data_IF_921483552962
#
_entry.id   IF_921483552962
#
_cell.length_a   1.000
_cell.length_b   1.000
_cell.length_c   1.000
_cell.angle_alpha   90.00
_cell.angle_beta   90.00
_cell.angle_gamma   90.00
#
_symmetry.space_group_name_H-M   'P 1'
#
loop_
_entity.id
_entity.type
_entity.pdbx_description
1 polymer ?
#
# COMPACT_ATOMS: atom_id res chain seq x y z
N UNK A 1 12.67 -1.98 12.11
CA UNK A 1 13.63 -0.50 12.20
C UNK A 1 12.42 0.46 11.39
N UNK A 2 11.88 0.17 10.07
CA UNK A 2 10.74 1.00 9.37
C UNK A 2 9.67 1.25 10.11
N UNK A 3 9.24 0.39 10.76
CA UNK A 3 7.71 0.48 11.37
C UNK A 3 8.09 1.03 12.84
N UNK A 4 8.86 1.26 13.43
CA UNK A 4 9.29 1.84 14.50
C UNK A 4 9.36 3.39 14.58
N UNK A 5 10.38 3.81 13.36
CA UNK A 5 10.55 5.06 12.57
C UNK A 5 9.23 5.21 12.35
N UNK A 6 8.66 4.76 11.32
CA UNK A 6 6.96 5.32 11.36
C UNK A 6 6.13 5.97 12.51
N UNK A 7 6.53 4.78 13.31
CA UNK A 7 5.49 5.08 14.32
C UNK A 7 5.82 6.08 15.70
N UNK A 8 7.19 6.19 15.78
CA UNK A 8 7.56 7.09 16.71
C UNK A 8 7.74 8.86 15.47
N UNK A 9 7.94 8.97 14.27
CA UNK A 9 7.30 10.17 13.72
C UNK A 9 5.60 10.67 13.83
N UNK A 10 4.41 9.17 13.60
CA UNK A 10 3.37 9.76 14.22
C UNK A 10 3.03 9.59 15.28
N UNK A 11 3.80 9.55 16.19
CA UNK A 11 3.62 10.65 17.97
C UNK A 11 3.73 12.12 17.46
N UNK A 12 4.81 11.83 17.19
CA UNK A 12 5.38 13.34 16.84
C UNK A 12 4.92 14.01 15.33
N UNK A 13 3.42 13.54 14.81
CA UNK A 13 2.97 14.33 13.62
C UNK A 13 2.44 16.19 14.02
N UNK A 14 2.27 16.42 15.08
CA UNK A 14 2.20 18.00 15.36
C UNK A 14 3.50 18.77 15.03
N UNK A 15 4.51 18.18 15.25
CA UNK A 15 5.96 18.77 14.76
C UNK A 15 6.17 18.91 13.48
N UNK A 16 5.23 18.41 12.53
CA UNK A 16 5.08 18.12 11.47
C UNK A 16 4.52 19.30 10.66
N UNK A 17 3.26 19.69 11.50
CA UNK A 17 2.70 20.81 10.71
C UNK A 17 3.20 21.78 11.44
N UNK A 18 4.78 22.40 11.82
CA UNK A 18 5.37 23.34 11.95
C UNK A 18 6.04 24.00 10.54
N UNK A 19 6.06 22.49 9.66
CA UNK A 19 6.80 22.75 8.55
C UNK A 19 5.89 23.45 7.58
N UNK A 20 4.59 23.47 7.69
CA UNK A 20 3.99 24.55 6.79
C UNK A 20 3.88 25.49 7.84
N UNK A 21 4.36 26.50 7.13
CA UNK A 21 4.26 27.85 7.08
C UNK A 21 3.00 28.39 7.27
N UNK A 22 2.49 29.00 8.27
CA UNK A 22 1.39 29.23 8.33
C UNK A 22 1.00 30.15 6.80
N UNK A 23 -0.19 29.99 6.22
CA UNK A 23 -0.62 30.69 5.03
C UNK A 23 -0.79 32.23 5.80
N UNK A 24 -0.96 33.41 5.54
CA UNK A 24 -1.59 34.13 5.67
C UNK A 24 -3.09 33.82 6.12
N UNK A 25 -3.43 34.00 6.90
CA UNK A 25 -5.08 34.05 7.28
C UNK A 25 -5.59 34.66 5.89
N UNK A 26 -6.87 33.90 5.76
CA UNK A 26 -7.17 33.58 4.30
C UNK A 26 -8.53 35.55 4.35
N UNK A 27 -7.68 36.71 3.73
CA UNK A 27 -8.19 37.49 3.68
C UNK A 27 -9.65 37.68 3.44
N UNK A 28 -10.20 38.37 4.14
CA UNK A 28 -11.87 38.09 4.39
C UNK A 28 -12.43 37.78 3.31
N UNK A 29 -13.06 36.96 3.08
CA UNK A 29 -13.87 36.20 1.79
C UNK A 29 -14.31 37.91 0.93
N UNK A 30 -13.46 37.64 -0.26
CA UNK A 30 -14.32 38.68 -1.00
C UNK A 30 -15.41 38.42 -1.31
N UNK A 31 -16.13 39.24 -0.38
CA UNK A 31 -17.84 39.47 -0.58
C UNK A 31 -17.98 39.35 -2.08
N UNK A 32 -18.93 38.17 -2.13
CA UNK A 32 -19.74 37.50 -3.60
C UNK A 32 -19.57 38.47 -4.40
N UNK A 33 -18.81 38.83 -5.56
CA UNK A 33 -19.00 39.61 -6.33
C UNK A 33 -20.37 39.44 -7.00
N UNK A 34 -21.45 40.41 -6.68
CA UNK A 34 -22.34 40.67 -7.45
C UNK A 34 -22.68 40.72 -8.68
N UNK A 35 -22.95 39.37 -9.32
CA UNK A 35 -23.09 38.80 -10.46
C UNK A 35 -23.84 39.84 -11.53
N UNK A 36 -23.04 40.79 -11.64
CA UNK A 36 -23.25 42.35 -12.31
C UNK A 36 -24.30 41.83 -13.57
N UNK A 37 -24.77 40.28 -13.65
CA UNK A 37 -25.99 40.66 -14.46
C UNK A 37 -26.60 41.10 -13.31
N UNK A 38 -27.81 42.08 -13.78
CA UNK A 38 -28.95 43.10 -12.80
C UNK A 38 -30.45 41.43 -13.09
N UNK A 39 -29.91 40.32 -12.86
CA UNK A 39 -31.01 39.20 -13.11
C UNK A 39 -31.24 38.65 -11.83
N UNK A 40 -32.35 38.81 -11.07
CA UNK A 40 -32.66 37.99 -9.71
C UNK A 40 -32.41 36.62 -9.58
N UNK A 41 -31.58 36.25 -10.75
CA UNK A 41 -31.52 34.10 -10.90
C UNK A 41 -30.34 33.92 -11.08
N UNK A 42 -29.92 33.25 -9.85
CA UNK A 42 -28.70 32.11 -10.26
C UNK A 42 -27.76 31.47 -11.39
N UNK A 43 -27.49 32.11 -12.40
CA UNK A 43 -27.15 30.61 -13.71
C UNK A 43 -27.46 29.51 -13.25
N UNK A 44 -27.92 28.50 -14.25
CA UNK A 44 -28.02 27.24 -14.33
C UNK A 44 -28.81 26.50 -13.39
N UNK A 45 -29.97 27.52 -12.70
CA UNK A 45 -30.90 26.96 -11.96
C UNK A 45 -32.14 26.43 -13.07
N UNK A 46 -32.25 25.58 -12.52
CA UNK A 46 -33.28 24.53 -13.32
C UNK A 46 -34.64 25.06 -13.77
N UNK A 47 -34.88 26.11 -12.28
CA UNK A 47 -36.39 26.63 -11.76
C UNK A 47 -36.40 27.87 -12.79
N UNK A 48 -35.01 28.75 -13.04
CA UNK A 48 -35.10 30.27 -13.76
C UNK A 48 -34.98 29.27 -15.08
N UNK A 49 -34.79 28.24 -15.78
CA UNK A 49 -34.65 28.04 -16.91
C UNK A 49 -36.41 28.16 -17.09
N UNK A 50 -36.44 27.03 -16.33
CA UNK A 50 -38.26 26.68 -16.89
C UNK A 50 -39.02 28.27 -16.58
N UNK A 51 -38.88 28.58 -16.05
CA UNK A 51 -39.31 29.90 -15.91
C UNK A 51 -39.60 30.80 -17.29
N UNK A 52 -38.23 30.96 -17.47
CA UNK A 52 -38.05 31.70 -18.64
C UNK A 52 -38.03 31.01 -20.06
N UNK A 53 -38.20 29.62 -19.72
CA UNK A 53 -38.82 28.78 -21.11
C UNK A 53 -40.45 28.77 -21.28
N UNK A 54 -41.06 28.83 -19.65
CA UNK A 54 -42.75 28.83 -20.32
C UNK A 54 -43.06 30.47 -20.44
N UNK A 55 -42.54 31.17 -20.07
CA UNK A 55 -41.96 32.78 -20.46
C UNK A 55 -42.24 32.92 -21.80
N UNK A 56 -41.14 32.56 -22.62
CA UNK A 56 -41.04 32.53 -24.08
C UNK A 56 -42.10 31.70 -24.53
N UNK A 57 -42.46 30.80 -24.32
CA UNK A 57 -43.73 29.83 -24.92
C UNK A 57 -44.86 30.62 -24.94
N UNK A 58 -45.55 31.13 -23.76
CA UNK A 58 -46.43 32.29 -23.52
C UNK A 58 -46.35 33.22 -24.44
N UNK A 59 -44.93 34.04 -24.09
CA UNK A 59 -45.17 35.05 -25.34
C UNK A 59 -45.04 34.68 -26.51
N UNK A 60 -44.45 33.69 -27.35
CA UNK A 60 -44.73 33.11 -28.63
C UNK A 60 -45.81 33.55 -28.89
N UNK A 61 -46.58 32.22 -28.25
CA UNK A 61 -48.50 31.68 -28.48
C UNK A 61 -49.23 33.31 -28.73
N UNK A 62 -48.97 34.42 -27.80
CA UNK A 62 -49.00 35.34 -27.78
C UNK A 62 -49.30 36.65 -28.96
N UNK A 63 -47.54 36.43 -29.31
CA UNK A 63 -47.36 37.56 -30.53
C UNK A 63 -47.82 36.94 -31.68
N UNK A 64 -47.72 35.32 -31.52
CA UNK A 64 -48.96 34.92 -32.76
C UNK A 64 -50.40 34.81 -32.86
N UNK A 65 -50.65 36.09 -31.98
CA UNK A 65 -52.06 36.29 -32.04
C UNK A 65 -53.10 35.26 -30.91
N UNK A 66 -52.93 34.27 -30.68
CA UNK A 66 -53.61 33.46 -29.33
C UNK A 66 -54.05 35.10 -28.43
N UNK A 67 -55.38 34.37 -27.82
CA UNK A 67 -55.58 34.70 -26.73
C UNK A 67 -55.53 34.23 -25.31
N UNK A 68 -55.19 35.10 -24.63
CA UNK A 68 -54.92 34.30 -22.89
C UNK A 68 -55.82 32.89 -23.04
N UNK A 69 -57.06 32.88 -23.17
CA UNK A 69 -57.66 31.42 -22.91
C UNK A 69 -57.76 30.72 -23.72
N UNK A 70 -57.33 30.63 -24.97
CA UNK A 70 -56.42 29.63 -25.86
C UNK A 70 -55.14 29.46 -25.30
N UNK A 71 -53.80 30.08 -25.24
CA UNK A 71 -52.60 29.52 -24.74
C UNK A 71 -53.16 28.84 -23.34
N UNK A 72 -53.86 28.87 -22.04
CA UNK A 72 -54.19 28.02 -21.14
C UNK A 72 -54.55 26.93 -21.70
N UNK A 73 -55.86 26.74 -22.41
CA UNK A 73 -55.79 25.22 -22.55
C UNK A 73 -54.42 24.56 -23.67
N UNK A 74 -53.57 25.17 -24.45
CA UNK A 74 -52.95 24.83 -25.58
C UNK A 74 -51.79 24.41 -24.55
N UNK A 75 -51.06 24.43 -23.48
CA UNK A 75 -50.03 24.80 -22.31
C UNK A 75 -50.68 24.62 -21.24
N UNK A 76 -51.36 23.65 -20.73
CA UNK A 76 -51.78 23.04 -19.60
C UNK A 76 -52.17 23.72 -18.64
N UNK A 77 -51.76 25.48 -18.50
CA UNK A 77 -51.71 26.12 -17.35
C UNK A 77 -52.91 26.51 -17.13
N UNK A 78 -52.85 27.46 -15.40
CA UNK A 78 -53.72 28.07 -14.99
C UNK A 78 -54.13 29.46 -15.40
N UNK A 79 -55.67 29.83 -15.47
CA UNK A 79 -56.09 31.25 -16.14
C UNK A 79 -54.74 31.96 -15.19
N UNK A 80 -54.79 31.94 -13.60
CA UNK A 80 -53.70 32.77 -13.11
C UNK A 80 -52.67 33.03 -13.72
N UNK A 81 -51.81 31.46 -13.34
CA UNK A 81 -50.40 31.45 -13.89
C UNK A 81 -50.16 32.44 -15.37
N UNK A 82 -50.99 31.82 -16.72
CA UNK A 82 -51.07 32.18 -17.93
C UNK A 82 -51.17 33.91 -17.89
N UNK A 83 -52.09 34.46 -16.96
CA UNK A 83 -52.15 35.82 -16.60
C UNK A 83 -50.83 36.46 -16.20
N UNK A 84 -50.66 35.87 -15.21
CA UNK A 84 -48.75 36.25 -14.73
C UNK A 84 -47.87 35.89 -15.46
N UNK A 85 -47.86 35.33 -16.32
CA UNK A 85 -46.46 35.20 -17.17
C UNK A 85 -46.58 36.54 -18.58
N UNK A 86 -48.23 36.19 -18.76
CA UNK A 86 -48.73 37.55 -20.12
C UNK A 86 -48.08 38.67 -19.17
N UNK A 87 -48.24 39.05 -18.10
CA UNK A 87 -48.67 40.44 -17.80
C UNK A 87 -47.04 41.01 -17.23
N UNK A 88 -46.23 39.61 -17.22
CA UNK A 88 -44.43 40.01 -17.10
C UNK A 88 -43.64 40.52 -18.27
N UNK A 89 -43.28 41.25 -18.37
CA UNK A 89 -42.74 41.86 -19.55
C UNK A 89 -41.29 41.24 -20.08
N UNK A 90 -40.48 40.57 -18.54
CA UNK A 90 -39.55 40.03 -18.50
C UNK A 90 -39.81 38.82 -17.34
N UNK A 91 -38.96 37.47 -17.62
CA UNK A 91 -39.05 36.70 -16.39
C UNK A 91 -38.79 36.69 -15.63
N UNK A 92 -37.80 37.59 -14.95
CA UNK A 92 -37.03 38.42 -14.21
C UNK A 92 -38.40 38.83 -12.98
N UNK A 93 -39.52 39.18 -13.54
CA UNK A 93 -40.49 39.89 -13.15
C UNK A 93 -41.47 38.92 -12.37
N UNK A 94 -41.33 37.67 -12.72
CA UNK A 94 -42.07 36.40 -11.85
C UNK A 94 -41.35 35.91 -10.78
N UNK A 95 -39.95 36.75 -10.20
CA UNK A 95 -39.04 36.92 -9.60
C UNK A 95 -39.48 37.06 -8.37
N UNK A 96 -40.24 35.52 -7.29
CA UNK A 96 -40.65 36.31 -5.73
C UNK A 96 -39.63 35.74 -4.85
N UNK A 97 -39.34 36.85 -4.40
CA UNK A 97 -37.77 36.16 -3.18
C UNK A 97 -37.86 35.56 -2.09
N UNK A 98 -39.39 34.77 -2.06
CA UNK A 98 -39.64 33.43 -1.64
C UNK A 98 -38.38 32.32 -1.77
N UNK A 99 -38.21 32.17 -2.72
CA UNK A 99 -37.46 31.23 -3.30
C UNK A 99 -35.78 31.50 -3.16
N UNK A 100 -35.24 32.30 -2.69
CA UNK A 100 -33.88 32.17 -2.65
C UNK A 100 -33.15 31.99 -1.71
N UNK A 101 -33.66 32.41 -0.51
CA UNK A 101 -33.10 31.56 1.02
C UNK A 101 -34.16 30.53 2.13
N UNK A 102 -34.47 29.58 1.32
CA UNK A 102 -34.98 28.50 2.48
C UNK A 102 -34.35 27.50 2.83
N UNK A 103 -34.10 27.66 4.41
CA UNK A 103 -32.93 26.80 5.05
C UNK A 103 -33.80 25.19 4.68
N UNK A 104 -32.93 24.58 4.08
CA UNK A 104 -32.39 22.94 3.53
C UNK A 104 -32.64 22.57 4.83
N UNK A 105 -33.58 21.16 5.33
CA UNK A 105 -32.76 20.46 6.60
C UNK A 105 -31.62 19.68 6.46
N UNK A 106 -30.76 20.21 5.53
CA UNK A 106 -29.43 19.88 5.68
C UNK A 106 -28.63 20.92 6.46
N UNK A 107 -28.89 22.10 6.33
CA UNK A 107 -28.52 23.22 6.42
C UNK A 107 -28.28 23.51 8.62
N UNK A 108 -29.13 22.47 9.03
CA UNK A 108 -28.89 22.40 10.46
C UNK A 108 -27.65 21.36 10.85
N UNK A 109 -27.20 20.40 10.15
CA UNK A 109 -26.63 19.33 10.07
C UNK A 109 -24.81 19.67 9.15
N UNK A 110 -24.90 20.97 8.81
CA UNK A 110 -24.05 21.16 7.65
C UNK A 110 -22.52 21.31 8.99
N UNK A 111 -22.74 22.03 10.10
CA UNK A 111 -21.37 22.05 11.22
C UNK A 111 -20.61 20.88 11.39
N UNK A 112 -21.98 19.61 11.94
CA UNK A 112 -21.33 18.46 11.82
C UNK A 112 -21.15 17.60 10.38
N UNK A 113 -21.77 17.76 9.25
CA UNK A 113 -21.22 17.23 8.21
C UNK A 113 -19.50 17.71 7.78
N UNK A 114 -18.93 19.35 8.24
CA UNK A 114 -17.94 19.78 8.64
C UNK A 114 -16.75 19.14 9.10
N UNK A 115 -17.06 18.85 10.66
CA UNK A 115 -16.21 18.41 11.31
C UNK A 115 -15.36 16.78 10.89
N UNK A 116 -16.64 16.22 10.47
CA UNK A 116 -16.40 14.99 10.39
C UNK A 116 -15.61 14.85 9.01
N UNK A 117 -15.95 15.85 7.88
CA UNK A 117 -15.07 15.69 6.74
C UNK A 117 -13.93 16.20 6.88
N UNK A 118 -13.59 16.73 7.94
CA UNK A 118 -12.55 17.14 8.27
C UNK A 118 -11.30 16.22 9.16
N UNK A 119 -11.91 16.11 9.93
CA UNK A 119 -11.63 14.53 10.51
C UNK A 119 -11.30 13.20 9.92
N UNK A 120 -11.39 13.41 8.20
CA UNK A 120 -10.99 12.53 7.24
C UNK A 120 -11.95 11.56 6.75
N UNK A 121 -13.86 11.36 7.10
CA UNK A 121 -14.69 10.82 6.88
C UNK A 121 -15.49 11.31 5.55
N UNK A 122 -14.88 10.99 4.40
CA UNK A 122 -15.35 11.50 3.18
C UNK A 122 -16.24 10.47 2.80
N UNK A 123 -16.57 9.51 3.17
CA UNK A 123 -17.62 8.74 3.23
C UNK A 123 -19.10 9.33 2.74
N UNK A 124 -19.90 9.62 1.86
CA UNK A 124 -21.43 10.59 2.01
C UNK A 124 -22.63 9.86 2.76
N UNK A 125 -22.32 8.11 2.17
CA UNK A 125 -23.48 7.22 3.17
C UNK A 125 -23.03 7.04 4.14
N UNK A 126 -22.01 6.98 5.18
CA UNK A 126 -21.84 6.92 6.76
C UNK A 126 -21.75 8.36 7.10
N UNK A 127 -21.95 8.89 6.82
CA UNK A 127 -22.43 11.03 7.25
C UNK A 127 -23.61 10.78 7.25
N UNK A 128 -24.56 10.06 6.72
CA UNK A 128 -25.91 10.37 6.05
C UNK A 128 -26.58 9.66 7.11
N UNK A 129 -25.92 8.36 7.30
CA UNK A 129 -26.36 6.98 8.45
C UNK A 129 -26.22 7.65 10.11
N UNK A 130 -25.12 8.59 9.91
CA UNK A 130 -24.31 8.87 11.13
C UNK A 130 -25.48 10.13 11.39
N UNK A 131 -26.31 11.10 10.67
CA UNK A 131 -27.10 11.95 10.78
C UNK A 131 -28.35 11.77 10.80
N UNK A 132 -29.29 11.01 10.79
CA UNK A 132 -30.25 10.01 10.81
C UNK A 132 -30.57 10.15 12.36
N UNK A 133 -29.92 9.34 13.06
CA UNK A 133 -30.30 9.26 14.40
C UNK A 133 -30.14 10.78 15.37
N UNK A 134 -29.11 11.36 14.75
CA UNK A 134 -29.07 12.98 15.27
C UNK A 134 -30.45 13.54 14.90
N UNK A 135 -31.27 13.14 14.34
CA UNK A 135 -32.98 13.95 13.77
C UNK A 135 -32.96 14.06 12.61
N UNK A 136 -32.12 13.70 11.56
CA UNK A 136 -32.12 14.04 10.04
C UNK A 136 -33.11 13.76 9.33
N UNK A 137 -34.41 14.36 8.79
CA UNK A 137 -35.50 13.71 8.23
C UNK A 137 -35.19 14.63 6.44
N UNK A 138 -33.76 14.57 6.09
CA UNK A 138 -33.56 15.00 4.64
C UNK A 138 -33.25 13.55 3.95
N UNK A 139 -33.30 13.79 2.21
CA UNK A 139 -33.12 12.76 1.54
C UNK A 139 -31.49 12.92 1.78
N UNK A 140 -30.72 11.35 1.46
CA UNK A 140 -29.10 10.89 1.54
C UNK A 140 -28.87 11.67 -0.33
N UNK A 141 -29.70 12.17 -0.96
CA UNK A 141 -28.99 13.01 -1.99
C UNK A 141 -28.98 14.53 -1.67
N UNK A 142 -29.32 14.89 -0.67
CA UNK A 142 -29.22 16.62 -0.20
C UNK A 142 -27.69 16.46 0.57
N UNK A 143 -27.42 15.48 1.13
CA UNK A 143 -26.00 15.26 2.04
C UNK A 143 -25.23 14.74 0.79
N UNK A 144 -25.45 13.76 -0.16
CA UNK A 144 -24.56 13.72 -1.57
C UNK A 144 -23.78 14.88 -2.15
N UNK A 145 -25.22 15.45 -2.47
CA UNK A 145 -25.16 17.08 -2.94
C UNK A 145 -24.33 18.34 -2.36
N UNK A 146 -24.38 18.25 -1.06
CA UNK A 146 -24.11 18.87 -0.09
C UNK A 146 -21.83 18.92 -0.26
N UNK A 147 -21.63 17.35 0.48
CA UNK A 147 -20.65 17.28 0.27
C UNK A 147 -19.75 16.95 -1.16
N UNK A 148 -20.92 16.47 -2.14
CA UNK A 148 -20.04 16.95 -3.95
C UNK A 148 -19.69 18.04 -4.25
N UNK A 149 -20.21 19.11 -3.63
CA UNK A 149 -19.63 20.39 -3.61
C UNK A 149 -18.45 20.85 -3.04
N UNK A 150 -18.45 20.29 -2.10
CA UNK A 150 -17.02 20.25 -1.15
C UNK A 150 -15.99 19.74 -2.11
N UNK A 151 -16.32 18.58 -2.69
CA UNK A 151 -14.91 17.78 -3.29
C UNK A 151 -14.44 18.71 -4.59
N UNK A 152 -15.80 19.00 -5.49
CA UNK A 152 -15.34 20.32 -6.29
C UNK A 152 -15.27 21.17 -6.11
N UNK A 153 -15.12 22.03 -5.35
CA UNK A 153 -14.47 23.43 -4.59
C UNK A 153 -13.02 23.43 -5.30
N UNK A 154 -12.58 24.49 -5.82
CA UNK A 154 -11.46 24.34 -6.17
C UNK A 154 -10.56 24.52 -4.20
N UNK A 155 -9.77 23.89 -3.70
CA UNK A 155 -9.41 24.17 -2.60
C UNK A 155 -7.91 25.67 -3.01
N UNK A 156 -7.99 26.06 -1.67
CA UNK A 156 -6.21 26.66 -2.29
C UNK A 156 -5.51 25.65 -2.03
N UNK A 157 -4.16 25.70 -2.56
CA UNK A 157 -3.35 24.39 -2.66
C UNK A 157 -2.48 25.00 -1.33
N UNK A 158 -2.77 24.89 -0.20
CA UNK A 158 -2.47 24.63 1.17
C UNK A 158 -1.46 23.55 1.23
N UNK A 159 0.07 23.94 1.05
CA UNK A 159 0.87 22.55 1.20
C UNK A 159 0.53 21.92 2.11
N UNK A 160 0.38 20.66 2.43
CA UNK A 160 0.08 20.06 3.47
C UNK A 160 1.60 19.62 4.13
N UNK A 161 1.78 19.15 5.38
CA UNK A 161 2.48 18.90 6.18
C UNK A 161 3.02 17.57 5.27
N UNK A 162 4.29 17.30 5.49
CA UNK A 162 4.87 15.77 5.11
C UNK A 162 4.08 14.71 5.89
N UNK A 163 3.77 13.59 5.48
CA UNK A 163 3.12 12.72 5.72
C UNK A 163 3.71 11.63 6.70
N UNK A 164 3.95 11.00 8.04
CA UNK A 164 4.83 10.36 8.88
C UNK A 164 5.08 9.52 8.04
N UNK A 165 4.90 8.47 7.19
CA UNK A 165 5.79 7.90 6.26
C UNK A 165 6.33 8.14 5.18
N UNK A 166 6.00 9.69 5.20
CA UNK A 166 7.16 10.38 4.29
C UNK A 166 8.40 10.58 4.87
N UNK A 167 7.95 11.14 6.33
CA UNK A 167 9.65 11.32 6.66
C UNK A 167 9.95 10.27 7.47
N UNK A 168 9.42 9.73 8.09
CA UNK A 168 10.30 8.16 8.45
C UNK A 168 10.96 7.42 7.10
N UNK A 169 10.64 7.39 5.62
CA UNK A 169 11.30 6.79 4.37
C UNK A 169 11.90 7.99 4.10
N UNK A 170 12.28 9.16 4.41
CA UNK A 170 13.43 10.44 4.43
C UNK A 170 14.67 9.82 5.30
N UNK A 171 14.17 9.31 6.64
CA UNK A 171 15.16 9.21 7.84
C UNK A 171 16.00 7.71 7.27
N UNK A 172 15.13 6.97 6.89
CA UNK A 172 15.82 5.70 6.70
C UNK A 172 16.55 5.32 5.12
N UNK A 173 16.13 6.61 4.09
CA UNK A 173 17.46 6.86 3.17
C UNK A 173 18.38 7.06 3.61
N UNK A 174 19.37 6.82 2.53
CA UNK A 174 21.06 7.60 2.25
C UNK A 174 20.64 8.93 2.24
N UNK A 175 21.59 9.62 2.93
CA UNK A 175 21.36 11.10 3.30
C UNK A 175 21.36 11.53 1.51
N UNK A 176 22.41 10.95 0.95
CA UNK A 176 23.45 11.47 -0.06
C UNK A 176 22.09 11.01 -1.74
N UNK A 177 21.63 10.35 -1.32
CA UNK A 177 20.24 9.71 -2.34
C UNK A 177 18.75 10.51 -2.31
N UNK A 178 18.98 11.92 -1.13
CA UNK A 178 17.37 12.31 -1.37
C UNK A 178 17.99 13.58 -1.36
N UNK A 179 16.47 14.00 -2.86
CA UNK A 179 16.45 15.39 -3.31
C UNK A 179 16.55 16.19 -2.22
N UNK A 180 17.53 17.61 -2.88
CA UNK A 180 18.03 18.87 -1.68
C UNK A 180 16.86 19.42 -0.98
N UNK A 181 15.36 19.22 -1.75
CA UNK A 181 14.76 19.87 -1.17
C UNK A 181 13.68 19.20 -0.06
N UNK A 182 14.09 17.77 -0.08
CA UNK A 182 13.38 16.79 1.06
C UNK A 182 14.70 16.88 2.06
N UNK A 183 16.18 16.79 1.42
CA UNK A 183 16.89 16.82 2.97
C UNK A 183 16.68 18.59 3.71
N UNK A 184 16.59 19.38 2.79
CA UNK A 184 16.32 20.62 3.84
C UNK A 184 14.88 20.57 4.67
N UNK A 185 13.77 19.61 4.09
CA UNK A 185 12.44 19.39 4.97
C UNK A 185 13.02 18.83 6.09
N UNK A 186 13.66 17.60 5.95
CA UNK A 186 14.40 16.80 7.21
C UNK A 186 15.00 17.23 7.62
N UNK A 187 16.15 18.35 7.13
CA UNK A 187 17.03 19.12 8.72
C UNK A 187 16.25 19.90 9.65
N UNK A 188 15.04 21.05 9.05
CA UNK A 188 13.85 21.35 9.59
C UNK A 188 13.20 20.89 10.57
N UNK A 189 12.66 19.72 10.46
CA UNK A 189 11.87 18.66 11.39
C UNK A 189 12.54 18.49 12.01
N UNK A 190 14.19 18.23 12.00
CA UNK A 190 14.93 17.82 13.47
C UNK A 190 15.61 18.98 14.04
N UNK A 191 15.43 19.99 13.35
CA UNK A 191 15.52 21.19 13.89
C UNK A 191 14.33 21.58 15.11
N UNK A 192 13.25 21.80 14.68
CA UNK A 192 12.35 21.58 15.82
C UNK A 192 11.63 20.56 16.72
N UNK A 193 12.03 19.27 16.40
CA UNK A 193 11.83 17.75 17.11
C UNK A 193 12.94 17.22 17.74
N UNK A 194 13.80 17.27 18.94
CA UNK A 194 14.49 16.48 19.49
C UNK A 194 14.17 15.16 19.07
N UNK A 195 12.81 14.66 19.33
CA UNK A 195 13.01 13.05 19.58
C UNK A 195 12.89 13.05 17.76
N UNK A 196 12.63 13.50 17.13
CA UNK A 196 12.60 13.16 15.49
C UNK A 196 14.50 12.78 14.83
N UNK A 197 15.26 13.95 15.76
CA UNK A 197 16.86 13.87 15.52
C UNK A 197 17.40 13.21 15.86
N UNK A 198 16.99 12.39 17.27
CA UNK A 198 17.01 11.55 18.31
C UNK A 198 17.11 9.97 17.62
N UNK A 199 15.89 9.80 17.06
CA UNK A 199 15.59 8.83 16.42
C UNK A 199 16.70 8.98 14.80
N UNK A 200 16.50 10.32 14.03
CA UNK A 200 17.41 10.12 12.64
C UNK A 200 18.78 9.52 12.80
N UNK A 201 19.46 9.91 14.36
CA UNK A 201 20.58 9.59 14.80
C UNK A 201 20.69 8.24 14.85
N UNK A 202 19.83 7.69 15.82
CA UNK A 202 20.13 5.97 15.79
C UNK A 202 19.99 5.26 14.58
N UNK A 203 18.80 5.89 13.96
CA UNK A 203 18.49 4.95 12.76
C UNK A 203 19.77 4.95 11.69
N UNK A 204 20.56 5.97 11.75
CA UNK A 204 22.33 6.58 10.63
C UNK A 204 22.70 5.18 11.36
N UNK A 205 23.14 5.72 13.25
CA UNK A 205 23.88 4.63 12.99
C UNK A 205 23.78 3.21 13.51
N UNK A 206 22.57 2.58 13.45
CA UNK A 206 22.50 1.38 13.27
C UNK A 206 22.73 0.67 11.30
N UNK A 207 22.03 1.82 10.76
CA UNK A 207 22.60 1.53 9.17
C UNK A 207 24.19 1.40 8.98
N UNK A 208 25.10 2.72 9.61
CA UNK A 208 25.85 2.57 9.88
C UNK A 208 26.78 0.81 9.99
N UNK A 209 25.99 0.76 11.20
CA UNK A 209 26.82 -0.63 11.94
C UNK A 209 26.54 -1.75 11.06
N UNK A 210 25.04 -1.90 10.41
CA UNK A 210 24.91 -2.88 9.47
C UNK A 210 25.51 -2.59 7.93
N UNK A 211 26.19 -1.78 7.37
CA UNK A 211 26.84 -1.43 6.37
C UNK A 211 28.60 -1.44 6.42
N UNK A 212 29.24 -1.74 7.91
CA UNK A 212 30.10 -1.58 7.69
C UNK A 212 30.94 -2.71 8.64
N UNK A 213 29.63 -3.24 8.84
CA UNK A 213 29.72 -4.72 9.69
C UNK A 213 30.24 -4.61 11.25
N UNK A 214 29.81 -3.45 11.80
CA UNK A 214 30.90 -3.39 13.30
C UNK A 214 29.36 -3.84 14.59
N UNK A 215 29.24 -5.05 14.38
CA UNK A 215 28.09 -6.17 15.25
C UNK A 215 29.03 -5.45 16.88
N UNK A 216 30.10 -5.24 17.20
CA UNK A 216 30.43 -4.78 18.27
C UNK A 216 29.75 -3.56 19.10
N UNK A 217 29.46 -3.08 18.34
CA UNK A 217 28.83 -1.50 18.89
C UNK A 217 27.63 -1.29 18.79
N UNK A 218 26.81 -2.80 19.05
CA UNK A 218 25.65 -2.72 18.94
C UNK A 218 24.91 -2.69 20.37
N UNK A 219 25.93 -2.93 21.51
CA UNK A 219 25.93 -2.89 23.24
C UNK A 219 25.26 -1.37 23.56
N UNK A 220 26.83 -0.53 22.58
CA UNK A 220 26.81 0.89 22.95
C UNK A 220 25.25 1.81 22.31
N UNK A 221 24.71 1.13 21.28
CA UNK A 221 23.97 1.87 20.44
C UNK A 221 22.44 1.31 21.46
N UNK A 222 22.63 -0.04 21.97
CA UNK A 222 21.14 -0.02 22.94
C UNK A 222 21.10 0.88 23.45
N UNK A 223 22.52 1.15 24.77
CA UNK A 223 22.31 1.55 25.78
C UNK A 223 22.40 3.61 25.80
N UNK A 224 22.62 3.55 24.38
CA UNK A 224 22.41 4.89 23.79
C UNK A 224 20.32 5.54 23.41
N UNK A 225 19.97 4.42 23.08
CA UNK A 225 18.62 4.71 22.41
C UNK A 225 17.85 4.22 23.76
N UNK A 226 18.32 3.63 25.10
CA UNK A 226 17.67 3.56 26.07
C UNK A 226 17.55 5.20 26.65
N UNK A 227 18.92 5.65 26.50
CA UNK A 227 19.11 6.81 27.51
C UNK A 227 18.25 8.00 26.92
N UNK A 228 18.39 7.97 25.61
CA UNK A 228 17.71 9.62 24.56
C UNK A 228 15.86 8.89 24.78
N UNK A 229 15.40 7.96 25.36
CA UNK A 229 14.25 7.57 25.70
C UNK A 229 12.86 7.89 24.80
N UNK A 230 13.17 7.16 23.73
CA UNK A 230 12.07 6.83 22.82
C UNK A 230 11.66 5.67 23.03
N UNK A 231 10.34 5.89 23.07
CA UNK A 231 9.12 4.70 23.47
C UNK A 231 9.00 3.84 22.18
N UNK A 232 9.06 4.27 20.94
CA UNK A 232 8.80 3.68 19.74
C UNK A 232 10.06 2.85 19.54
N UNK A 233 10.96 3.16 20.10
CA UNK A 233 12.19 1.93 19.58
C UNK A 233 12.25 0.90 20.52
N UNK A 234 12.19 1.19 22.10
CA UNK A 234 11.94 0.19 23.36
C UNK A 234 11.60 -0.85 23.08
N UNK A 235 10.27 -1.41 22.39
CA UNK A 235 10.08 -3.13 21.89
C UNK A 235 11.24 -3.24 20.85
N UNK A 236 11.99 -2.77 19.76
CA UNK A 236 13.09 -3.11 19.03
C UNK A 236 13.71 -2.88 19.42
N UNK A 237 14.80 -2.76 20.83
CA UNK A 237 15.87 -2.72 21.10
C UNK A 237 15.40 -3.95 22.59
N UNK A 238 14.43 -4.16 23.31
CA UNK A 238 14.12 -5.20 23.81
C UNK A 238 13.98 -6.52 23.15
N UNK A 239 13.83 -6.30 21.85
CA UNK A 239 14.00 -7.44 20.93
C UNK A 239 15.38 -7.93 20.68
N UNK A 240 15.97 -6.83 19.91
CA UNK A 240 17.43 -6.82 19.65
C UNK A 240 18.66 -7.63 21.16
N UNK A 241 18.33 -7.10 22.46
CA UNK A 241 18.94 -7.16 23.12
C UNK A 241 18.43 -9.02 24.07
N UNK A 242 17.21 -9.21 23.39
CA UNK A 242 16.77 -10.92 23.61
C UNK A 242 17.99 -11.77 22.87
N UNK A 243 17.96 -11.17 21.33
CA UNK A 243 18.94 -12.53 20.22
C UNK A 243 20.11 -11.44 20.46
N UNK A 244 20.80 -10.75 21.03
CA UNK A 244 21.63 -10.13 20.93
C UNK A 244 23.04 -10.87 20.62
N UNK A 245 24.10 -11.78 20.82
CA UNK A 245 24.55 -12.41 20.34
C UNK A 245 24.23 -13.01 18.64
N UNK A 246 23.15 -13.20 18.80
CA UNK A 246 22.72 -13.85 17.24
C UNK A 246 22.70 -12.36 16.08
N UNK A 247 21.84 -11.29 16.86
CA UNK A 247 22.18 -9.81 16.11
C UNK A 247 23.95 -9.75 15.68
N UNK A 248 24.51 -9.34 17.07
CA UNK A 248 25.98 -9.13 16.57
C UNK A 248 26.72 -10.14 15.47
N UNK A 249 26.46 -11.46 15.36
CA UNK A 249 26.75 -12.08 14.48
C UNK A 249 26.22 -11.61 12.85
N UNK A 250 25.10 -11.67 12.96
CA UNK A 250 24.03 -11.19 11.53
C UNK A 250 24.74 -10.06 11.26
N UNK A 251 25.42 -8.62 12.14
CA UNK A 251 25.91 -7.73 11.92
C UNK A 251 27.70 -7.92 11.77
N UNK A 252 27.87 -9.10 11.99
CA UNK A 252 29.92 -8.86 12.18
C UNK A 252 30.14 -9.83 10.90
N UNK A 253 29.25 -10.71 10.25
CA UNK A 253 29.64 -11.55 9.73
C UNK A 253 29.33 -11.85 8.20
N UNK A 254 29.63 -11.93 7.26
CA UNK A 254 29.47 -12.05 5.86
C UNK A 254 28.12 -12.98 5.51
N UNK A 255 27.54 -13.63 6.03
CA UNK A 255 26.52 -14.61 6.13
C UNK A 255 25.12 -13.29 6.76
N UNK A 256 24.59 -13.45 5.95
CA UNK A 256 23.14 -13.05 6.47
C UNK A 256 21.97 -13.57 5.80
N UNK A 257 20.69 -14.23 6.35
CA UNK A 257 19.61 -14.72 6.58
C UNK A 257 18.54 -14.11 6.20
N UNK A 258 19.14 -12.84 6.40
CA UNK A 258 17.82 -11.70 6.03
C UNK A 258 17.15 -11.56 4.57
N UNK A 259 17.83 -12.33 3.50
CA UNK A 259 16.94 -12.41 2.25
C UNK A 259 15.31 -13.28 2.62
N UNK A 260 16.13 -14.36 3.33
CA UNK A 260 14.85 -15.33 3.42
C UNK A 260 13.54 -15.07 4.16
N UNK A 261 13.92 -14.58 5.48
CA UNK A 261 12.32 -13.83 6.32
C UNK A 261 11.94 -13.41 5.45
N UNK A 262 12.18 -12.29 4.44
CA UNK A 262 10.83 -11.08 3.56
C UNK A 262 10.31 -12.34 2.46
N UNK A 263 10.76 -13.46 2.40
CA UNK A 263 9.74 -14.33 1.58
C UNK A 263 8.73 -14.91 1.80
N UNK A 264 8.59 -14.86 3.53
CA UNK A 264 7.70 -15.64 4.09
C UNK A 264 6.24 -14.60 3.97
N UNK A 265 6.05 -13.49 4.40
CA UNK A 265 5.38 -12.36 4.25
C UNK A 265 4.58 -12.42 2.72
N UNK A 266 5.08 -12.81 1.60
CA UNK A 266 4.50 -12.23 0.60
C UNK A 266 3.58 -13.24 -0.53
N UNK A 267 3.43 -13.92 0.14
CA UNK A 267 2.63 -15.02 -0.86
C UNK A 267 1.61 -15.46 -0.69
N UNK A 268 0.31 -14.76 -1.42
CA UNK A 268 -0.90 -14.96 -0.91
C UNK A 268 -1.79 -14.73 0.53
N UNK A 269 -2.68 -14.05 0.96
CA UNK A 269 -3.09 -13.55 2.16
C UNK A 269 -4.33 -14.78 2.12
N UNK A 270 -4.52 -15.36 1.17
CA UNK A 270 -5.95 -16.46 1.54
C UNK A 270 -5.80 -17.62 1.89
N UNK A 271 -4.80 -18.59 2.07
CA UNK A 271 -4.97 -19.90 2.51
C UNK A 271 -3.43 -21.18 3.28
N UNK A 272 -2.38 -20.01 3.47
CA UNK A 272 -1.16 -20.55 4.30
C UNK A 272 -0.94 -19.46 5.72
N UNK A 273 -1.75 -19.39 6.07
CA UNK A 273 -1.29 -19.12 7.42
C UNK A 273 -1.26 -19.65 8.49
N UNK A 274 0.15 -20.31 8.85
CA UNK A 274 0.36 -21.30 10.13
C UNK A 274 1.20 -22.75 10.02
N UNK A 275 1.79 -22.96 8.50
CA UNK A 275 2.80 -24.29 8.49
C UNK A 275 3.55 -23.58 8.60
N UNK A 276 4.76 -24.01 9.37
CA UNK A 276 6.43 -23.76 9.40
C UNK A 276 6.65 -24.93 8.47
N UNK A 277 7.68 -24.17 7.59
CA UNK A 277 7.95 -25.15 6.50
C UNK A 277 9.78 -24.69 6.33
N UNK A 278 10.30 -25.88 5.78
CA UNK A 278 12.02 -26.26 5.59
C UNK A 278 12.16 -25.54 4.40
N UNK A 279 12.54 -24.84 3.73
CA UNK A 279 13.16 -24.20 2.56
C UNK A 279 14.58 -24.53 2.48
N UNK A 280 14.59 -24.78 0.89
CA UNK A 280 16.36 -25.52 0.54
C UNK A 280 16.62 -24.45 -0.19
N UNK A 281 17.83 -23.46 -0.22
CA UNK A 281 18.26 -22.61 -0.76
C UNK A 281 19.41 -23.03 -1.95
N UNK A 282 19.19 -23.57 -3.05
CA UNK A 282 20.55 -23.22 -3.80
C UNK A 282 21.10 -22.34 -4.77
N UNK A 283 22.29 -22.26 -5.06
CA UNK A 283 22.66 -20.81 -5.20
C UNK A 283 23.50 -21.39 -7.24
N UNK A 284 22.84 -20.34 -8.28
CA UNK A 284 22.59 -21.05 -9.56
C UNK A 284 23.15 -19.51 -10.53
N UNK A 285 23.72 -19.67 -11.40
CA UNK A 285 23.92 -18.49 -12.45
C UNK A 285 22.48 -18.53 -13.37
N UNK A 286 22.30 -19.28 -14.07
CA UNK A 286 21.00 -19.37 -14.75
C UNK A 286 20.05 -20.11 -13.96
N UNK A 287 18.78 -19.25 -13.23
CA UNK A 287 17.28 -19.51 -12.71
C UNK A 287 16.36 -20.48 -13.06
N UNK A 288 16.50 -20.28 -14.88
CA UNK A 288 15.62 -20.92 -15.32
C UNK A 288 16.11 -21.98 -15.79
N UNK A 289 17.42 -22.59 -16.47
CA UNK A 289 18.14 -23.56 -16.82
C UNK A 289 18.03 -24.47 -15.73
N UNK A 290 18.49 -24.06 -14.05
CA UNK A 290 18.07 -24.67 -13.62
C UNK A 290 16.99 -24.88 -12.55
N UNK A 291 15.37 -24.05 -13.32
CA UNK A 291 14.03 -24.78 -12.74
C UNK A 291 14.13 -25.87 -13.38
N UNK A 292 14.38 -25.85 -15.06
CA UNK A 292 13.62 -27.08 -15.98
C UNK A 292 14.74 -27.66 -15.98
N UNK A 293 15.96 -28.06 -15.43
CA UNK A 293 16.83 -29.28 -14.66
C UNK A 293 15.73 -30.18 -13.68
N UNK A 294 15.60 -29.55 -12.34
CA UNK A 294 15.17 -29.72 -11.16
C UNK A 294 13.49 -30.08 -11.34
N UNK A 295 12.71 -29.24 -12.35
CA UNK A 295 11.49 -29.69 -12.58
C UNK A 295 11.37 -31.11 -13.02
N UNK A 296 12.08 -31.20 -14.40
CA UNK A 296 12.55 -32.31 -14.87
C UNK A 296 13.07 -34.17 -13.54
N UNK A 297 13.61 -33.59 -13.13
CA UNK A 297 14.66 -34.28 -11.85
C UNK A 297 13.41 -34.36 -11.04
N UNK A 298 13.10 -33.74 -10.35
CA UNK A 298 12.22 -34.48 -9.14
C UNK A 298 10.60 -34.44 -9.81
N UNK A 299 10.68 -34.55 -11.33
CA UNK A 299 8.85 -35.17 -11.75
C UNK A 299 8.16 -36.00 -10.94
N UNK A 300 8.93 -37.36 -10.28
CA UNK A 300 8.31 -38.02 -9.51
C UNK A 300 7.31 -37.88 -8.27
N UNK A 301 7.49 -36.30 -7.81
CA UNK A 301 7.43 -35.74 -6.67
C UNK A 301 6.49 -34.71 -7.15
N UNK A 302 6.20 -34.50 -8.48
CA UNK A 302 4.48 -33.37 -8.66
C UNK A 302 5.26 -31.25 -8.59
N UNK A 303 6.05 -31.73 -8.29
CA UNK A 303 7.17 -30.08 -7.96
C UNK A 303 6.68 -29.20 -9.10
N UNK A 304 6.73 -27.94 -8.95
CA UNK A 304 5.83 -27.10 -9.95
C UNK A 304 6.63 -25.82 -9.67
N UNK A 305 6.40 -24.40 -10.80
CA UNK A 305 6.96 -23.90 -10.68
C UNK A 305 6.25 -22.75 -9.57
N UNK A 306 6.90 -22.27 -8.71
CA UNK A 306 6.12 -21.10 -7.63
C UNK A 306 6.19 -19.66 -8.16
N UNK A 307 7.22 -19.33 -7.22
CA UNK A 307 7.10 -17.29 -7.40
C UNK A 307 8.59 -17.39 -8.14
N UNK A 308 8.70 -16.03 -8.99
CA UNK A 308 9.89 -16.15 -9.65
C UNK A 308 9.52 -14.58 -9.65
N UNK A 309 11.04 -14.40 -9.36
CA UNK A 309 11.21 -12.57 -9.49
C UNK A 309 13.01 -12.26 -9.04
N UNK A 310 13.51 -11.52 -9.29
CA UNK A 310 15.03 -11.68 -9.23
C UNK A 310 15.77 -11.54 -7.71
N UNK A 311 16.72 -11.92 -6.74
CA UNK A 311 17.21 -12.97 -8.19
C UNK A 311 16.55 -14.28 -7.34
N UNK A 312 15.60 -14.65 -7.27
CA UNK A 312 14.84 -15.58 -6.91
C UNK A 312 13.77 -16.38 -7.77
N UNK A 313 13.88 -18.11 -7.88
CA UNK A 313 13.20 -18.92 -8.53
C UNK A 313 12.70 -19.88 -7.79
N UNK A 314 11.18 -20.09 -7.46
CA UNK A 314 11.22 -21.13 -6.25
C UNK A 314 10.16 -21.80 -7.05
N UNK A 315 10.35 -23.44 -6.57
CA UNK A 315 10.08 -25.22 -7.22
C UNK A 315 9.46 -25.45 -5.83
N UNK A 316 7.78 -25.80 -5.74
CA UNK A 316 7.24 -26.07 -4.77
C UNK A 316 6.44 -27.65 -4.83
N UNK A 317 6.97 -28.53 -4.28
CA UNK A 317 5.87 -29.57 -4.24
C UNK A 317 4.85 -29.76 -3.42
N UNK A 318 3.91 -30.68 -3.21
CA UNK A 318 2.88 -31.26 -2.48
C UNK A 318 3.56 -31.20 -1.08
N UNK A 319 2.24 -30.26 -0.16
CA UNK A 319 3.03 -30.48 0.97
C UNK A 319 3.08 -32.06 2.03
N UNK A 320 3.87 -32.12 2.50
CA UNK A 320 4.60 -31.58 3.63
C UNK A 320 6.21 -31.03 2.41
N UNK A 321 6.18 -31.31 1.30
CA UNK A 321 7.62 -31.16 0.72
C UNK A 321 8.26 -30.01 1.45
N UNK A 322 9.29 -30.20 1.03
CA UNK A 322 10.39 -28.35 1.38
C UNK A 322 10.27 -27.82 -0.27
N UNK A 323 10.53 -27.01 -0.11
CA UNK A 323 10.45 -25.76 -0.94
C UNK A 323 12.18 -25.26 -1.73
N UNK A 324 11.97 -25.57 -2.63
CA UNK A 324 13.79 -26.05 -3.56
C UNK A 324 13.70 -24.45 -4.11
N UNK A 325 14.62 -23.57 -3.61
CA UNK A 325 14.75 -21.97 -3.87
C UNK A 325 16.07 -21.76 -4.44
N UNK A 326 15.90 -21.76 -6.01
CA UNK A 326 16.78 -21.45 -6.57
C UNK A 326 17.32 -20.11 -6.75
N UNK A 327 18.73 -19.64 -6.30
CA UNK A 327 18.64 -18.11 -6.01
C UNK A 327 19.56 -17.44 -6.96
N UNK A 328 19.82 -16.48 -7.98
CA UNK A 328 20.67 -15.86 -8.47
C UNK A 328 21.56 -15.66 -8.30
N UNK A 329 22.75 -16.16 -8.61
CA UNK A 329 24.15 -15.75 -8.24
C UNK A 329 25.38 -15.37 -9.04
N UNK A 330 26.06 -14.43 -9.76
CA UNK A 330 26.36 -14.40 -10.79
C UNK A 330 28.02 -14.87 -10.60
N UNK A 331 28.66 -15.23 -9.77
CA UNK A 331 29.89 -15.74 -9.56
C UNK A 331 29.20 -17.77 -9.86
N UNK A 332 29.89 -17.83 -10.86
CA UNK A 332 29.90 -19.72 -10.41
C UNK A 332 30.14 -20.76 -9.22
N UNK A 333 29.56 -21.57 -9.19
CA UNK A 333 30.02 -22.55 -7.97
C UNK A 333 31.43 -22.46 -7.72
N UNK A 334 31.77 -22.58 -6.38
CA UNK A 334 33.01 -22.55 -5.67
C UNK A 334 33.67 -23.30 -4.65
N UNK A 335 34.13 -24.55 -4.99
CA UNK A 335 34.30 -25.44 -4.10
C UNK A 335 32.99 -26.04 -3.97
N UNK A 336 33.07 -27.25 -2.75
CA UNK A 336 32.04 -28.21 -2.27
C UNK A 336 30.89 -27.48 -1.46
N UNK A 337 29.54 -27.83 -1.86
CA UNK A 337 28.07 -27.84 -1.42
C UNK A 337 28.64 -28.20 0.45
N UNK A 338 28.50 -27.10 1.18
CA UNK A 338 28.35 -27.51 2.62
C UNK A 338 27.08 -28.35 3.11
N UNK A 339 25.99 -28.06 2.53
CA UNK A 339 25.10 -28.95 2.53
C UNK A 339 25.06 -29.63 1.44
N UNK A 340 24.20 -31.12 1.93
CA UNK A 340 24.14 -32.48 0.73
C UNK A 340 22.58 -32.25 1.25
N UNK A 341 22.12 -32.09 -0.61
CA UNK A 341 20.77 -32.47 -1.11
C UNK A 341 20.74 -33.66 -1.01
N UNK A 342 19.89 -34.97 -0.29
CA UNK A 342 19.90 -36.15 -0.67
C UNK A 342 18.35 -36.11 -1.11
N UNK A 343 18.13 -36.64 -2.07
CA UNK A 343 16.92 -37.15 -2.80
C UNK A 343 16.55 -38.86 -2.95
N UNK A 344 15.50 -39.45 -2.15
CA UNK A 344 15.16 -40.99 -1.89
C UNK A 344 14.28 -40.49 -2.86
N UNK A 345 14.60 -41.63 -3.83
CA UNK A 345 13.11 -41.56 -5.36
C UNK A 345 11.94 -43.11 -5.04
N UNK A 346 12.66 -43.45 -3.99
CA UNK A 346 12.10 -44.85 -3.33
C UNK A 346 12.16 -46.14 -4.22
N UNK A 347 13.11 -45.79 -4.58
CA UNK A 347 13.86 -47.13 -5.63
C UNK A 347 15.22 -47.61 -5.18
N UNK A 348 15.34 -49.17 -4.98
CA UNK A 348 16.59 -49.47 -4.63
C UNK A 348 17.67 -49.36 -5.73
N UNK A 349 17.04 -49.17 -6.74
CA UNK A 349 18.01 -49.26 -8.18
C UNK A 349 18.47 -48.11 -8.75
N UNK A 350 19.88 -47.30 -7.98
CA UNK A 350 20.53 -46.30 -8.33
C UNK A 350 21.06 -45.95 -9.11
N UNK A 351 21.31 -46.46 -9.60
CA UNK A 351 22.05 -46.57 -11.29
C UNK A 351 20.79 -46.12 -12.50
N UNK A 352 19.69 -46.47 -12.11
CA UNK A 352 18.96 -46.91 -13.82
C UNK A 352 18.28 -44.94 -13.01
N UNK A 353 18.14 -44.55 -11.80
CA UNK A 353 17.52 -43.03 -11.52
C UNK A 353 19.12 -42.45 -11.93
N UNK A 354 20.27 -42.34 -11.62
CA UNK A 354 20.95 -42.05 -11.94
C UNK A 354 21.39 -41.81 -13.44
N UNK A 355 21.31 -42.83 -14.15
CA UNK A 355 21.42 -42.64 -15.66
C UNK A 355 20.02 -41.73 -16.33
N UNK A 356 18.82 -41.27 -15.43
CA UNK A 356 17.74 -40.51 -16.01
C UNK A 356 18.27 -39.36 -16.16
N UNK A 357 18.68 -38.95 -14.69
CA UNK A 357 19.55 -37.79 -14.47
C UNK A 357 20.36 -37.14 -15.34
N UNK A 358 21.42 -37.93 -15.79
CA UNK A 358 22.48 -37.67 -16.67
C UNK A 358 21.89 -37.46 -18.43
N UNK A 359 20.63 -38.16 -18.87
CA UNK A 359 20.02 -37.69 -19.60
C UNK A 359 19.15 -36.26 -19.91
N UNK A 360 19.27 -35.67 -18.38
CA UNK A 360 18.40 -34.46 -18.20
C UNK A 360 19.58 -33.21 -18.19
N UNK A 361 20.88 -33.45 -17.79
CA UNK A 361 21.97 -32.71 -17.62
C UNK A 361 23.23 -33.33 -16.27
N UNK A 362 22.44 -34.17 -15.53
CA UNK A 362 23.21 -34.12 -14.19
C UNK A 362 24.71 -34.72 -15.01
N UNK A 363 25.51 -34.81 -14.27
CA UNK A 363 27.05 -35.47 -13.67
C UNK A 363 26.91 -36.54 -13.10
N UNK A 364 27.54 -37.87 -13.61
CA UNK A 364 27.69 -38.91 -12.11
C UNK A 364 29.09 -38.38 -11.15
N UNK A 365 29.21 -38.27 -10.11
CA UNK A 365 30.62 -37.54 -9.86
C UNK A 365 30.91 -38.91 -8.52
N UNK A 366 30.34 -39.75 -8.35
CA UNK A 366 30.75 -40.77 -7.70
C UNK A 366 30.48 -42.28 -8.17
N UNK A 367 30.90 -43.56 -7.65
CA UNK A 367 30.28 -44.82 -7.57
C UNK A 367 29.44 -45.29 -6.69
N UNK A 368 28.34 -46.20 -6.68
CA UNK A 368 27.81 -46.17 -5.67
C UNK A 368 28.63 -46.35 -4.06
N UNK A 369 27.96 -45.58 -3.64
CA UNK A 369 28.76 -45.30 -1.83
C UNK A 369 27.50 -46.01 -1.31
N UNK A 370 28.06 -46.90 0.05
CA UNK A 370 27.53 -47.98 1.08
C UNK A 370 28.01 -47.23 2.19
N UNK A 371 27.50 -47.17 3.51
CA UNK A 371 27.71 -46.75 4.81
C UNK A 371 26.61 -46.85 5.46
N UNK A 372 26.66 -47.80 6.76
CA UNK A 372 25.61 -47.98 7.91
C UNK A 372 23.89 -48.47 7.06
N UNK A 373 23.98 -49.06 6.16
CA UNK A 373 23.59 -49.53 5.61
C UNK A 373 22.48 -48.33 4.11
N UNK A 374 23.19 -46.97 4.57
CA UNK A 374 22.82 -46.01 3.50
C UNK A 374 23.04 -46.67 2.05
N UNK A 375 22.62 -46.62 0.90
CA UNK A 375 22.99 -46.15 -0.32
C UNK A 375 23.44 -45.01 -1.49
N UNK A 376 24.46 -44.55 -2.04
CA UNK A 376 24.13 -43.14 -2.71
C UNK A 376 25.00 -43.06 -3.38
N UNK A 377 24.76 -43.02 -4.57
CA UNK A 377 25.43 -42.11 -5.81
C UNK A 377 25.67 -40.55 -5.42
N UNK A 378 26.79 -39.84 -5.87
CA UNK A 378 26.96 -38.49 -6.07
C UNK A 378 26.99 -37.89 -7.39
N UNK A 379 25.78 -36.72 -7.63
CA UNK A 379 25.72 -36.58 -8.60
C UNK A 379 25.34 -34.81 -8.58
N UNK A 380 26.01 -34.29 -9.83
CA UNK A 380 26.20 -32.76 -10.22
C UNK A 380 24.85 -32.49 -10.97
N UNK A 381 23.93 -31.16 -10.53
CA UNK A 381 23.19 -30.60 -11.52
C UNK A 381 24.01 -30.26 -12.72
N UNK A 382 23.15 -29.45 -13.45
CA UNK A 382 24.23 -28.66 -14.84
C UNK A 382 25.26 -27.71 -14.23
N UNK A 383 25.02 -27.17 -13.11
CA UNK A 383 25.85 -26.04 -12.46
C UNK A 383 27.03 -26.73 -11.72
N UNK A 384 26.79 -28.11 -11.53
CA UNK A 384 27.78 -28.09 -10.54
C UNK A 384 27.59 -28.89 -9.19
N UNK A 385 26.26 -28.09 -8.63
CA UNK A 385 25.72 -28.68 -7.19
C UNK A 385 25.92 -29.95 -6.89
N UNK A 386 26.24 -30.09 -6.10
CA UNK A 386 26.08 -31.86 -5.85
C UNK A 386 24.91 -32.06 -5.28
N UNK A 387 24.09 -33.37 -5.07
CA UNK A 387 23.16 -33.98 -4.67
C UNK A 387 22.88 -35.13 -4.69
N UNK A 388 23.08 -36.16 -4.04
CA UNK A 388 22.77 -37.71 -3.61
C UNK A 388 21.89 -38.04 -3.86
N UNK A 389 21.42 -39.23 -5.14
CA UNK A 389 20.86 -40.26 -5.36
C UNK A 389 20.76 -41.22 -4.43
N UNK A 390 19.84 -41.30 -3.65
CA UNK A 390 19.83 -41.82 -1.58
C UNK A 390 18.69 -42.79 -1.75
N UNK A 391 19.46 -44.51 -1.01
CA UNK A 391 18.23 -45.34 -0.70
C UNK A 391 18.30 -45.32 0.63
N UNK A 392 17.40 -45.36 1.59
CA UNK A 392 17.66 -45.41 3.17
C UNK A 392 18.06 -47.42 3.48
N UNK A 393 18.52 -47.64 4.46
CA UNK A 393 18.35 -49.01 4.88
C UNK A 393 16.61 -49.30 5.25
N UNK A 394 16.57 -50.67 5.45
CA UNK A 394 15.11 -51.03 5.39
C UNK A 394 14.71 -50.95 6.35
N UNK A 395 14.82 -50.59 7.38
CA UNK A 395 14.61 -50.50 8.32
C UNK A 395 14.13 -49.03 9.31
N UNK A 396 13.99 -48.07 8.43
CA UNK A 396 14.00 -46.85 8.42
C UNK A 396 12.11 -46.61 8.24
N UNK A 397 11.47 -46.76 9.20
CA UNK A 397 10.08 -47.00 9.12
C UNK A 397 9.92 -45.04 9.14
N UNK A 398 10.02 -44.79 8.04
CA UNK A 398 9.11 -43.23 7.53
C UNK A 398 7.66 -43.75 7.38
N UNK A 399 6.76 -43.63 9.05
CA UNK A 399 5.21 -43.37 8.39
C UNK A 399 5.40 -42.71 7.25
N UNK A 400 4.97 -43.17 5.89
CA UNK A 400 3.95 -42.73 4.54
C UNK A 400 3.00 -41.66 4.60
#
# INVERSE_FOLDING_TARGET
>A
MSEAAERAVAQHRNCLRALVTAAPEPDPEPALEEDSSGSPWPTGHRFADRTRARHADVHALLKAGHSRRSVQRQLGMTWRTVKQFADAARPEELSTGQWQNRPSVVDDYKPYLDDRWNEGCTNAWKLWEEIVPLGYKGSYQRVRAYLHKKRTSPRPVVARPPSPRTVAGWILRRPETLPEAEQLQLKTVRTHCPEIDALTRHVRAFAVMLTERQGERLPDWLAAVRRDDLPSLHTLAAGIDRDRDAVIAGLTLPWSSGAVEKWIVRTDQASYRSAMQIVVTLDCVDTEAQADFWLAALSPLDYRRGFQGPPYLSLVGPAPAPTLLLQHVPEPKQGKNRMHLDLDFGTADLVSEVNRLERLGAAKLSEELSEHGFRWIVVADPEGNEFCVFHPPNNINVAR
#
